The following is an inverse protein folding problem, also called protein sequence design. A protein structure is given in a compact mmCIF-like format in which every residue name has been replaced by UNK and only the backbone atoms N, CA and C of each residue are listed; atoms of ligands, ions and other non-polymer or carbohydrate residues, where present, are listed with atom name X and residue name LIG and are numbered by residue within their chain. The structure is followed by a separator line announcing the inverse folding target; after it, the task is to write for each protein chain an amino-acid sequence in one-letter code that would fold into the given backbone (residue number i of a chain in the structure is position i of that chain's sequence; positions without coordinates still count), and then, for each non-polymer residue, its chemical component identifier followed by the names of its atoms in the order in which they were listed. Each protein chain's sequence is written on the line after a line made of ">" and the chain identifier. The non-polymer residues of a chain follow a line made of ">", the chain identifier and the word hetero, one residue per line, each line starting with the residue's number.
data_IF_520991288881
#
_entry.id   IF_520991288881
#
_cell.length_a   1.000
_cell.length_b   1.000
_cell.length_c   1.000
_cell.angle_alpha   90.00
_cell.angle_beta   90.00
_cell.angle_gamma   90.00
#
_symmetry.space_group_name_H-M   'P 1'
#
loop_
_entity.id
_entity.type
_entity.pdbx_description
1 polymer ?
#
# COMPACT_ATOMS: atom_id res chain seq x y z
N UNK A 1 -4.12 10.76 -13.02
CA UNK A 1 -3.46 10.90 -12.44
C UNK A 1 -2.40 12.16 -13.06
N UNK A 2 -1.71 13.21 -12.60
CA UNK A 2 -0.69 14.23 -12.65
C UNK A 2 0.51 13.30 -12.24
N UNK A 3 1.69 13.92 -12.80
CA UNK A 3 3.05 13.19 -11.77
C UNK A 3 3.16 14.07 -10.26
N UNK A 4 2.98 15.07 -10.13
CA UNK A 4 2.53 15.69 -8.93
C UNK A 4 1.57 15.44 -8.06
N UNK A 5 0.58 15.09 -8.52
CA UNK A 5 -0.65 14.17 -7.88
C UNK A 5 -0.07 12.63 -7.63
N UNK A 6 0.84 11.99 -7.84
CA UNK A 6 1.61 10.46 -7.69
C UNK A 6 2.53 10.99 -6.60
N UNK A 7 3.13 11.89 -6.97
CA UNK A 7 4.20 12.34 -5.58
C UNK A 7 4.10 12.94 -4.00
N UNK A 8 2.66 12.91 -4.45
CA UNK A 8 2.49 13.53 -3.14
C UNK A 8 1.46 12.68 -2.82
N UNK A 9 1.13 11.92 -3.19
CA UNK A 9 0.43 10.52 -2.40
C UNK A 9 1.11 9.85 -1.14
N UNK A 10 0.82 10.14 0.00
CA UNK A 10 1.69 8.98 1.04
C UNK A 10 1.38 7.82 0.87
N UNK A 11 2.37 6.72 1.42
CA UNK A 11 1.79 5.53 1.61
C UNK A 11 0.65 5.01 1.83
N UNK A 12 -0.02 3.52 1.99
CA UNK A 12 -1.33 3.43 3.06
C UNK A 12 -2.36 4.09 1.42
N UNK A 13 -3.73 3.37 1.69
CA UNK A 13 -5.17 3.25 1.05
C UNK A 13 -4.72 3.90 -0.19
N UNK A 14 -5.02 5.22 -0.01
CA UNK A 14 -5.15 5.81 -1.16
C UNK A 14 -3.56 5.37 -2.50
N UNK A 15 -2.39 5.44 -2.00
CA UNK A 15 -1.14 5.27 -3.50
C UNK A 15 -1.28 3.34 -3.20
N UNK A 16 -1.96 2.80 -3.08
CA UNK A 16 -2.58 1.41 -2.44
C UNK A 16 -3.04 1.24 -3.64
N UNK A 17 -4.82 1.77 -3.31
CA UNK A 17 -5.52 1.55 -4.20
C UNK A 17 -5.24 2.16 -5.84
N UNK A 18 -4.39 2.96 -5.92
CA UNK A 18 -4.00 3.40 -7.52
C UNK A 18 -3.54 2.80 -7.71
N UNK A 19 -2.14 2.13 -7.36
CA UNK A 19 -1.63 0.92 -7.53
C UNK A 19 -2.32 -0.30 -8.21
N UNK A 20 -3.50 -0.99 -7.48
CA UNK A 20 -4.00 -2.13 -7.28
C UNK A 20 -5.47 -1.74 -8.92
N UNK A 21 -5.96 -0.62 -8.57
CA UNK A 21 -6.22 0.17 -9.80
C UNK A 21 -5.89 0.26 -11.75
N UNK A 22 -4.70 0.85 -11.38
CA UNK A 22 -4.35 1.30 -12.93
C UNK A 22 -3.23 0.08 -12.68
N UNK A 23 -2.24 -0.12 -12.10
CA UNK A 23 -1.41 -0.99 -12.39
C UNK A 23 -1.57 -2.65 -12.23
N UNK A 24 -2.49 -3.13 -10.93
CA UNK A 24 -2.31 -4.36 -10.85
C UNK A 24 -4.03 -4.74 -12.10
N UNK A 25 -5.24 -3.67 -11.95
CA UNK A 25 -6.05 -3.89 -12.76
C UNK A 25 -6.99 -4.19 -12.14
N UNK A 26 -7.23 -4.63 -10.54
CA UNK A 26 -8.84 -4.62 -9.80
C UNK A 26 -8.67 -3.45 -8.87
N UNK A 27 -9.98 -3.88 -8.21
CA UNK A 27 -10.19 -2.10 -7.30
C UNK A 27 -9.49 -3.40 -5.75
N UNK A 28 -9.37 -2.06 -5.16
CA UNK A 28 -8.93 -3.00 -3.62
C UNK A 28 -9.91 -3.32 -2.67
N UNK A 29 -9.85 -3.85 -2.27
CA UNK A 29 -11.32 -4.09 -1.18
C UNK A 29 -10.23 -3.89 0.12
N UNK A 30 -11.51 -3.28 0.28
CA UNK A 30 -11.08 -2.23 1.60
C UNK A 30 -12.59 -2.84 2.27
N UNK A 31 -12.25 -3.02 3.50
CA UNK A 31 -13.01 -3.20 4.68
C UNK A 31 -12.93 -2.16 6.14
N UNK A 32 -14.02 -1.58 6.65
CA UNK A 32 -14.08 -1.21 8.05
C UNK A 32 -14.53 -1.62 8.74
N UNK A 33 -13.70 -2.17 9.62
CA UNK A 33 -13.43 -3.12 10.91
C UNK A 33 -12.91 -2.11 12.48
N UNK A 34 -13.86 -2.99 13.35
CA UNK A 34 -13.12 -2.34 14.25
C UNK A 34 -12.09 -3.43 14.52
N UNK A 35 -11.08 -3.20 15.38
CA UNK A 35 -9.89 -3.85 15.87
C UNK A 35 -9.52 -4.24 17.20
N UNK A 36 -9.59 -5.45 17.82
CA UNK A 36 -9.38 -5.45 19.26
C UNK A 36 -8.05 -5.38 19.73
N UNK A 37 -7.84 -4.17 20.72
CA UNK A 37 -6.26 -4.35 20.81
C UNK A 37 -5.89 -4.79 21.38
N UNK A 38 -6.37 -5.65 22.08
CA UNK A 38 -5.09 -7.01 22.72
C UNK A 38 -5.26 -8.30 22.08
N UNK A 39 -6.30 -8.43 21.51
CA UNK A 39 -6.23 -10.18 20.42
C UNK A 39 -6.39 -9.86 19.15
N UNK A 40 -6.27 -8.94 18.77
CA UNK A 40 -6.81 -8.62 16.87
C UNK A 40 -8.02 -8.80 16.59
N UNK A 41 -9.16 -9.48 17.16
CA UNK A 41 -10.23 -9.83 16.36
C UNK A 41 -10.80 -8.84 15.75
N UNK A 42 -11.24 -8.56 14.64
CA UNK A 42 -11.51 -8.07 13.50
C UNK A 42 -13.70 -7.94 13.77
N UNK A 43 -14.18 -6.89 13.87
CA UNK A 43 -15.60 -6.73 13.30
C UNK A 43 -16.18 -5.80 12.68
N UNK A 44 -17.06 -5.66 11.98
CA UNK A 44 -17.82 -4.68 11.10
C UNK A 44 -18.84 -4.42 11.89
N UNK A 45 -18.71 -4.65 12.97
CA UNK A 45 -20.35 -3.78 14.30
C UNK A 45 -19.94 -3.98 15.66
N UNK A 46 -19.75 -3.23 16.63
CA UNK A 46 -19.59 -2.98 17.52
C UNK A 46 -21.19 -3.76 18.29
N UNK A 47 -21.46 -4.07 19.25
CA UNK A 47 -22.36 -4.43 20.01
C UNK A 47 -22.64 -3.39 20.35
N UNK A 48 -24.08 -2.61 21.60
CA UNK A 48 -23.79 -1.54 22.25
C UNK A 48 -22.73 -1.70 23.73
N UNK A 49 -22.11 -2.27 23.98
CA UNK A 49 -21.32 -2.06 25.15
C UNK A 49 -19.99 -2.21 24.58
N UNK A 50 -19.77 -1.74 23.05
CA UNK A 50 -18.08 -1.75 22.62
C UNK A 50 -16.96 -2.68 23.36
N UNK A 51 -17.84 -3.62 23.38
CA UNK A 51 -16.76 -4.64 24.06
C UNK A 51 -15.91 -5.47 22.98
N UNK A 52 -15.33 -6.30 23.05
CA UNK A 52 -14.34 -7.26 22.22
C UNK A 52 -15.34 -8.52 22.44
N UNK A 53 -16.09 -8.91 21.64
CA UNK A 53 -16.57 -10.59 21.94
C UNK A 53 -15.25 -11.65 21.66
N UNK A 54 -14.34 -11.60 21.30
CA UNK A 54 -13.66 -13.00 21.85
C UNK A 54 -13.03 -12.36 22.76
N UNK A 55 -12.32 -11.66 23.32
CA UNK A 55 -11.78 -11.82 24.67
C UNK A 55 -12.76 -11.63 25.92
N UNK A 56 -14.20 -11.58 25.59
CA UNK A 56 -15.80 -11.69 26.85
C UNK A 56 -15.69 -12.97 26.68
N UNK A 57 -15.43 -13.94 25.48
CA UNK A 57 -15.32 -15.39 25.72
C UNK A 57 -14.73 -16.25 26.40
N UNK A 58 -13.31 -15.90 26.44
CA UNK A 58 -11.89 -16.13 27.67
C UNK A 58 -12.18 -15.21 28.63
N UNK A 59 -13.21 -14.75 29.40
CA UNK A 59 -13.05 -14.36 30.72
C UNK A 59 -12.92 -12.35 30.49
N UNK A 60 -12.07 -12.00 30.21
CA UNK A 60 -11.42 -10.83 29.91
C UNK A 60 -12.72 -9.83 29.14
N UNK A 61 -12.50 -8.75 29.50
CA UNK A 61 -12.85 -7.31 29.26
C UNK A 61 -12.24 -6.19 28.59
N UNK A 62 -12.20 -6.16 27.24
CA UNK A 62 -11.41 -5.50 26.33
C UNK A 62 -12.60 -4.54 25.99
N UNK A 63 -12.23 -3.06 26.45
CA UNK A 63 -12.64 -2.17 25.37
C UNK A 63 -12.05 -1.66 24.45
N UNK A 64 -13.10 -2.09 22.90
CA UNK A 64 -12.55 -1.34 21.90
C UNK A 64 -12.77 -0.05 21.81
N UNK A 65 -11.91 0.48 20.81
CA UNK A 65 -11.59 2.13 20.00
C UNK A 65 -13.47 1.88 19.30
N UNK A 66 -13.97 3.21 19.54
CA UNK A 66 -15.15 3.53 18.91
C UNK A 66 -14.76 3.88 17.53
N UNK A 67 -13.73 3.75 16.88
CA UNK A 67 -13.25 4.25 15.57
C UNK A 67 -13.14 3.01 14.97
N UNK A 68 -13.53 2.91 13.72
CA UNK A 68 -12.87 2.04 12.62
C UNK A 68 -11.62 2.40 11.98
N UNK A 69 -10.93 1.15 11.39
CA UNK A 69 -9.83 1.12 10.72
C UNK A 69 -10.17 0.86 9.69
N UNK A 70 -9.18 0.79 8.53
CA UNK A 70 -9.63 0.58 6.97
C UNK A 70 -8.69 -0.93 7.30
N UNK A 71 -8.97 -1.54 6.69
CA UNK A 71 -8.44 -3.32 6.44
C UNK A 71 -8.41 -3.89 5.12
N UNK A 72 -6.61 -4.12 4.50
CA UNK A 72 -7.34 -4.48 3.02
C UNK A 72 -5.73 -5.53 2.88
N UNK A 73 -5.76 -6.44 2.05
CA UNK A 73 -5.22 -7.48 1.93
C UNK A 73 -3.28 -7.28 1.23
N UNK A 74 -3.74 -6.11 0.07
CA UNK A 74 -3.10 -5.37 -0.59
C UNK A 74 -2.42 -4.68 -0.63
N UNK A 75 -0.91 -4.32 0.20
CA UNK A 75 -0.37 -3.37 0.66
C UNK A 75 0.73 -2.92 0.17
N UNK A 76 0.96 -2.44 -1.25
CA UNK A 76 2.25 -2.38 -2.00
C UNK A 76 3.21 -0.94 -1.35
N UNK A 77 2.68 0.10 -0.98
CA UNK A 77 3.04 0.76 -0.38
C UNK A 77 3.86 0.90 0.95
N UNK A 78 3.44 0.07 1.62
CA UNK A 78 3.97 -0.30 3.02
C UNK A 78 4.83 -1.70 3.25
N UNK A 79 4.40 -3.30 2.08
CA UNK A 79 4.65 -4.50 2.12
C UNK A 79 5.83 -4.52 1.20
N UNK A 80 6.48 -4.94 0.99
CA UNK A 80 7.75 -5.37 0.75
C UNK A 80 7.47 -6.13 -0.22
N UNK A 81 6.48 -7.47 -0.13
CA UNK A 81 6.49 -8.73 -1.08
C UNK A 81 5.34 -7.99 -2.03
N UNK A 82 4.20 -7.56 -1.54
CA UNK A 82 2.95 -7.08 -2.27
C UNK A 82 3.86 -5.89 -3.79
N UNK A 83 4.93 -5.55 -3.05
CA UNK A 83 5.70 -3.97 -3.99
C UNK A 83 6.65 -5.18 -4.70
N UNK A 84 7.10 -5.78 -4.74
CA UNK A 84 7.79 -7.05 -5.38
C UNK A 84 7.01 -7.70 -6.58
N UNK A 85 5.46 -7.57 -6.34
CA UNK A 85 4.66 -8.60 -6.79
C UNK A 85 4.32 -7.37 -8.08
N UNK A 86 4.21 -6.02 -7.85
CA UNK A 86 4.27 -5.16 -8.79
C UNK A 86 5.11 -4.76 -10.05
N UNK A 87 6.46 -4.79 -8.97
CA UNK A 87 7.67 -5.05 -9.81
C UNK A 87 7.77 -6.28 -10.94
N UNK A 88 7.10 -7.18 -10.52
CA UNK A 88 7.16 -8.43 -11.38
C UNK A 88 6.25 -8.51 -12.32
N UNK A 89 5.07 -7.64 -12.63
CA UNK A 89 4.68 -7.22 -13.93
C UNK A 89 5.17 -7.50 -15.04
N UNK A 90 4.69 -8.68 -15.99
CA UNK A 90 5.69 -8.81 -17.36
C UNK A 90 5.41 -7.38 -17.70
N UNK A 91 4.14 -6.50 -17.71
CA UNK A 91 4.31 -5.07 -18.18
C UNK A 91 5.13 -4.32 -18.15
N UNK A 92 5.89 -4.61 -16.70
CA UNK A 92 6.91 -3.65 -15.71
C UNK A 92 8.36 -3.76 -16.46
N UNK A 93 8.61 -5.13 -16.34
CA UNK A 93 9.51 -6.16 -16.11
C UNK A 93 10.34 -5.94 -18.02
N UNK A 94 9.57 -6.40 -18.85
CA UNK A 94 9.44 -6.31 -20.15
C UNK A 94 9.74 -4.90 -21.01
N UNK A 95 9.24 -3.95 -20.16
CA UNK A 95 9.39 -2.16 -20.87
C UNK A 95 10.01 -1.41 -20.04
N UNK A 96 10.10 -1.42 -18.99
CA UNK A 96 10.63 -0.18 -17.99
C UNK A 96 12.03 -1.16 -16.62
N UNK A 97 11.94 -2.41 -16.34
CA UNK A 97 12.86 -2.41 -15.61
C UNK A 97 13.05 -1.78 -14.53
N UNK A 98 12.39 -1.57 -13.62
CA UNK A 98 12.46 -0.29 -12.76
C UNK A 98 13.65 -0.69 -11.54
N UNK A 99 14.58 -0.45 -11.31
CA UNK A 99 15.87 -0.77 -10.23
C UNK A 99 15.33 0.15 -9.10
N UNK A 100 15.90 -0.75 -8.11
CA UNK A 100 15.62 0.13 -6.46
C UNK A 100 16.75 -0.07 -5.86
N UNK A 101 17.47 1.37 -5.22
CA UNK A 101 18.36 1.27 -4.88
C UNK A 101 18.72 2.19 -3.30
N UNK A 102 19.18 2.07 -2.53
CA UNK A 102 19.00 2.72 -1.26
C UNK A 102 20.31 3.51 -1.49
N UNK A 103 20.12 4.66 -1.08
CA UNK A 103 21.24 6.07 -0.63
C UNK A 103 21.37 6.58 0.50
N UNK A 104 22.36 7.15 0.89
CA UNK A 104 23.38 7.33 1.73
C UNK A 104 22.45 7.99 3.02
N UNK A 105 21.29 8.79 2.30
CA UNK A 105 20.64 9.75 2.94
C UNK A 105 19.05 9.03 3.56
N UNK A 106 19.54 7.52 3.68
CA UNK A 106 18.04 6.51 4.68
C UNK A 106 17.49 6.94 3.45
N UNK A 107 16.91 7.51 2.23
CA UNK A 107 16.09 7.26 1.10
C UNK A 107 16.09 6.10 0.25
N UNK A 108 15.58 5.72 -0.58
CA UNK A 108 15.28 4.69 -1.97
C UNK A 108 14.95 5.96 -2.81
N UNK A 109 15.37 5.36 -4.36
CA UNK A 109 15.70 5.76 -5.48
C UNK A 109 15.05 4.59 -6.08
N UNK A 110 14.07 4.80 -6.77
CA UNK A 110 13.15 3.67 -7.98
C UNK A 110 13.27 4.56 -9.32
N UNK A 111 14.11 3.82 -10.25
CA UNK A 111 14.50 4.34 -11.23
C UNK A 111 14.01 3.17 -12.70
N UNK A 112 13.44 3.54 -14.12
CA UNK A 112 13.82 2.91 -14.66
C UNK A 112 15.47 2.62 -15.52
N UNK A 113 15.64 1.43 -16.19
CA UNK A 113 16.69 0.94 -16.99
C UNK A 113 16.64 1.09 -18.49
N UNK A 114 15.84 0.71 -19.03
CA UNK A 114 15.29 1.16 -20.25
C UNK A 114 15.54 2.27 -20.76
N UNK A 115 16.08 2.51 -21.97
CA UNK A 115 15.84 3.78 -22.79
C UNK A 115 14.94 3.98 -23.50
N UNK A 116 14.06 5.12 -23.67
CA UNK A 116 13.06 5.41 -24.17
C UNK A 116 11.71 5.52 -23.42
N UNK A 117 11.41 5.36 -22.32
CA UNK A 117 11.10 5.76 -21.16
C UNK A 117 11.05 7.47 -20.72
N UNK A 118 9.63 7.74 -20.77
CA UNK A 118 9.63 9.05 -19.50
C UNK A 118 10.20 8.81 -18.11
N UNK A 119 11.03 9.79 -17.73
CA UNK A 119 11.67 9.77 -16.49
C UNK A 119 10.96 9.49 -15.49
N UNK A 120 10.39 7.87 -14.70
CA UNK A 120 9.49 7.82 -13.88
C UNK A 120 10.32 7.46 -12.42
N UNK A 121 11.33 7.98 -12.53
CA UNK A 121 12.65 8.20 -11.23
C UNK A 121 11.79 8.92 -10.38
N UNK A 122 11.72 7.73 -8.91
CA UNK A 122 11.11 8.60 -7.85
C UNK A 122 12.62 8.51 -6.86
N UNK A 123 11.70 9.33 -5.30
CA UNK A 123 13.08 9.18 -4.16
C UNK A 123 11.69 8.98 -3.35
N UNK A 124 12.10 8.45 -2.35
CA UNK A 124 11.27 8.18 -1.35
C UNK A 124 11.64 7.34 0.04
N UNK A 125 10.69 7.38 1.01
CA UNK A 125 11.19 7.37 2.42
C UNK A 125 11.96 5.82 2.49
N UNK A 126 10.74 5.27 1.67
CA UNK A 126 10.22 3.36 2.19
C UNK A 126 10.92 2.82 0.64
N UNK A 127 11.42 1.77 0.70
CA UNK A 127 11.67 0.81 -0.66
C UNK A 127 10.39 0.79 -1.67
N UNK A 128 9.36 0.33 -0.56
CA UNK A 128 7.99 -0.19 -1.70
C UNK A 128 7.20 0.95 -1.57
N UNK A 129 7.37 2.24 -1.11
CA UNK A 129 6.76 3.56 -1.67
C UNK A 129 7.71 4.06 -2.73
N UNK A 130 8.76 3.88 -2.85
CA UNK A 130 9.84 4.36 -4.59
C UNK A 130 8.97 3.35 -5.28
N UNK A 131 9.20 2.13 -5.30
CA UNK A 131 8.63 1.13 -6.55
C UNK A 131 7.21 1.55 -6.76
N UNK A 132 5.92 1.70 -5.97
CA UNK A 132 4.68 2.13 -5.90
C UNK A 132 4.85 3.22 -7.25
N UNK A 133 5.00 4.30 -6.65
CA UNK A 133 5.02 5.44 -7.38
C UNK A 133 6.01 5.51 -8.84
N UNK A 134 7.25 5.15 -8.96
CA UNK A 134 7.52 5.23 -10.16
C UNK A 134 7.06 3.97 -11.00
N UNK A 135 6.19 2.97 -10.77
CA UNK A 135 5.34 2.03 -11.56
C UNK A 135 4.40 2.88 -11.77
N UNK A 136 3.66 3.73 -11.13
CA UNK A 136 2.74 4.33 -11.53
C UNK A 136 2.99 5.16 -12.38
N UNK A 137 3.84 5.75 -12.02
CA UNK A 137 4.24 7.24 -13.05
C UNK A 137 4.55 6.00 -14.87
N UNK A 138 5.53 4.85 -14.45
CA UNK A 138 5.45 4.37 -15.91
C UNK A 138 3.96 3.99 -16.53
N UNK A 139 3.41 3.59 -16.08
CA UNK A 139 2.35 3.04 -16.42
C UNK A 139 1.22 4.05 -16.73
N UNK A 140 1.07 5.11 -16.53
CA UNK A 140 0.29 6.20 -16.36
C UNK A 140 1.07 6.91 -17.98
N UNK A 141 2.41 7.05 -18.18
CA UNK A 141 3.11 8.11 -19.21
C UNK A 141 3.12 9.33 -18.64
N UNK A 142 2.96 9.50 -17.37
CA UNK A 142 3.26 10.65 -16.85
C UNK A 142 4.52 11.00 -16.00
#
# INVERSE_FOLDING_TARGET
>A
MTRDQILTLKPDRKLDGAVAHNVMGFKLNVREVYICPECGWETGDLETSSRCQACWANGDRVTMSDEKESVYDFKPSTDMNDAIQVLQKPEIMDRFQIGLYPTSFGKWIARPFMPGGKDCAVQADSPSEAICKSVLLAVLGV
#
